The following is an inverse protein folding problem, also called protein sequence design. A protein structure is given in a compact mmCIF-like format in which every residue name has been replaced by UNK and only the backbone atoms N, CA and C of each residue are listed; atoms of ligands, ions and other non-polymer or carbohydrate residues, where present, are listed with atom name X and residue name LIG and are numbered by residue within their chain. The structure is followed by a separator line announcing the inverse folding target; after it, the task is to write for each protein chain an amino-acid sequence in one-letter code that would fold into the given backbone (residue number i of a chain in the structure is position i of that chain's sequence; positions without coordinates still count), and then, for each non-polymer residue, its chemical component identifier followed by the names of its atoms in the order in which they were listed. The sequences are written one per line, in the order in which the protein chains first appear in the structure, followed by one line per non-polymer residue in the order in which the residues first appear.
data_IF_428528958693
#
_entry.id   IF_428528958693
#
_cell.length_a   1.000
_cell.length_b   1.000
_cell.length_c   1.000
_cell.angle_alpha   90.00
_cell.angle_beta   90.00
_cell.angle_gamma   90.00
#
_symmetry.space_group_name_H-M   'P 1'
#
loop_
_entity.id
_entity.type
_entity.pdbx_description
1 polymer ?
#
# COMPACT_ATOMS: atom_id res chain seq x y z
N UNK A 1 -7.41 -20.13 -2.16
CA UNK A 1 -7.40 -19.10 -1.05
C UNK A 1 -5.31 -19.94 -0.82
N UNK A 2 -5.23 -18.75 -1.35
CA UNK A 2 -2.98 -18.66 -0.83
C UNK A 2 -2.89 -18.42 0.30
N UNK A 3 -2.32 -19.06 1.02
CA UNK A 3 -1.98 -18.54 2.81
C UNK A 3 -0.78 -18.04 2.46
N UNK A 4 -0.33 -16.63 2.81
CA UNK A 4 1.27 -16.00 2.69
C UNK A 4 1.51 -16.07 4.17
N UNK A 5 0.92 -15.78 5.46
CA UNK A 5 1.64 -15.74 7.11
C UNK A 5 0.39 -15.90 7.47
N UNK A 6 0.85 -16.43 8.80
CA UNK A 6 0.04 -16.91 9.85
C UNK A 6 1.37 -16.50 11.19
N UNK A 7 0.65 -15.25 12.37
CA UNK A 7 1.16 -15.14 13.18
C UNK A 7 0.40 -14.61 14.22
N UNK A 8 0.16 -15.25 15.47
CA UNK A 8 -0.79 -14.66 16.40
C UNK A 8 -2.09 -15.10 16.39
N UNK A 9 -2.60 -14.28 16.53
CA UNK A 9 -4.65 -13.85 16.04
C UNK A 9 -4.85 -13.78 14.57
N UNK A 10 -3.69 -13.77 13.41
CA UNK A 10 -4.23 -13.22 12.51
C UNK A 10 -2.97 -14.28 11.29
N UNK A 11 -3.95 -14.27 10.11
CA UNK A 11 -3.66 -14.78 8.71
C UNK A 11 -3.61 -14.06 7.42
N UNK A 12 -3.02 -14.12 6.69
CA UNK A 12 -3.10 -13.36 5.32
C UNK A 12 -3.14 -14.42 4.36
N UNK A 13 -4.04 -13.99 3.61
CA UNK A 13 -4.54 -14.84 2.14
C UNK A 13 -4.19 -13.83 1.19
N UNK A 14 -3.72 -14.53 -0.23
CA UNK A 14 -4.06 -14.33 -1.53
C UNK A 14 -5.72 -14.68 -1.97
N UNK A 15 -6.33 -14.27 -2.24
CA UNK A 15 -7.84 -14.38 -2.76
C UNK A 15 -7.73 -14.42 -4.28
N UNK A 16 -7.67 -15.72 -5.27
CA UNK A 16 -7.86 -15.32 -6.69
C UNK A 16 -9.42 -15.23 -6.68
N UNK A 17 -9.98 -13.64 -7.58
CA UNK A 17 -11.78 -13.93 -8.23
C UNK A 17 -11.73 -13.46 -9.12
N UNK A 18 -12.89 -12.98 -9.84
CA UNK A 18 -13.01 -12.34 -11.21
C UNK A 18 -13.75 -10.95 -10.44
N UNK A 19 -13.48 -10.05 -11.48
CA UNK A 19 -13.94 -8.40 -11.48
C UNK A 19 -14.63 -8.45 -12.81
N UNK A 20 -15.64 -7.41 -13.04
CA UNK A 20 -16.21 -7.30 -14.28
C UNK A 20 -16.62 -5.88 -14.23
N UNK A 21 -16.33 -4.97 -15.42
CA UNK A 21 -16.69 -3.76 -16.10
C UNK A 21 -17.20 -4.14 -17.40
N UNK A 22 -18.56 -3.46 -17.78
CA UNK A 22 -18.73 -3.64 -18.85
C UNK A 22 -19.31 -5.31 -19.10
N UNK A 23 -19.01 -5.78 -20.19
CA UNK A 23 -19.07 -6.76 -20.66
C UNK A 23 -17.97 -7.78 -20.23
N UNK A 24 -16.82 -6.95 -19.96
CA UNK A 24 -15.38 -7.59 -19.65
C UNK A 24 -14.99 -8.33 -18.66
N UNK A 25 -14.64 -9.57 -18.34
CA UNK A 25 -14.00 -10.05 -17.03
C UNK A 25 -12.96 -10.56 -17.11
N UNK A 26 -12.48 -10.13 -15.67
CA UNK A 26 -10.28 -10.03 -15.60
C UNK A 26 -10.22 -10.77 -14.41
N UNK A 27 -9.38 -11.89 -14.43
CA UNK A 27 -8.98 -12.55 -13.25
C UNK A 27 -7.78 -11.68 -12.36
N UNK A 28 -8.16 -11.43 -11.12
CA UNK A 28 -7.32 -10.67 -10.27
C UNK A 28 -7.33 -11.51 -8.84
N UNK A 29 -6.81 -10.99 -7.79
CA UNK A 29 -6.04 -11.37 -6.71
C UNK A 29 -6.06 -10.03 -5.86
N UNK A 30 -7.00 -10.64 -4.42
CA UNK A 30 -7.07 -9.93 -3.62
C UNK A 30 -6.55 -10.38 -2.24
N UNK A 31 -5.04 -9.50 -1.58
CA UNK A 31 -4.52 -9.96 -0.16
C UNK A 31 -6.02 -9.66 0.44
N UNK A 32 -5.85 -10.18 1.82
CA UNK A 32 -6.70 -10.17 2.75
C UNK A 32 -6.11 -10.45 4.29
N UNK A 33 -5.78 -9.61 5.24
CA UNK A 33 -5.03 -9.67 6.29
C UNK A 33 -6.25 -10.37 7.03
N UNK A 34 -6.43 -11.01 8.07
CA UNK A 34 -7.85 -11.44 9.07
C UNK A 34 -7.48 -11.57 10.37
N UNK A 35 -8.10 -10.60 11.77
CA UNK A 35 -7.29 -10.75 12.79
C UNK A 35 -9.06 -11.55 13.43
N UNK A 36 -8.45 -12.00 14.34
CA UNK A 36 -9.32 -13.18 15.54
C UNK A 36 -10.05 -11.83 16.31
N UNK A 37 -9.10 -10.94 16.70
CA UNK A 37 -9.60 -9.38 17.27
C UNK A 37 -9.53 -8.45 16.35
N UNK A 38 -10.51 -7.49 16.40
CA UNK A 38 -10.72 -6.41 15.90
C UNK A 38 -9.48 -5.49 16.50
N UNK A 39 -8.79 -5.13 15.40
CA UNK A 39 -7.69 -3.75 15.62
C UNK A 39 -7.98 -2.06 15.17
N UNK A 40 -6.85 -1.78 15.69
CA UNK A 40 -6.84 0.10 15.59
C UNK A 40 -6.47 -0.03 14.10
N UNK A 41 -6.91 0.62 13.28
CA UNK A 41 -5.57 0.95 12.18
C UNK A 41 -6.35 2.62 12.01
N UNK A 42 -4.84 2.51 10.94
CA UNK A 42 -4.69 4.38 10.38
C UNK A 42 -4.55 4.20 9.29
N UNK A 43 -5.37 4.55 8.24
CA UNK A 43 -5.25 4.31 6.40
C UNK A 43 -5.14 5.31 6.01
N UNK A 44 -4.19 5.68 5.29
CA UNK A 44 -3.93 6.97 4.30
C UNK A 44 -5.58 7.07 3.80
N UNK A 45 -6.07 6.22 2.98
CA UNK A 45 -7.50 6.21 2.41
C UNK A 45 -8.45 6.80 2.90
N UNK A 46 -8.54 5.98 4.48
CA UNK A 46 -9.78 5.77 4.95
C UNK A 46 -10.10 6.30 6.78
N UNK A 47 -8.97 7.45 7.03
CA UNK A 47 -8.65 7.43 8.18
C UNK A 47 -8.80 6.43 9.54
N UNK A 48 -8.55 6.42 10.64
CA UNK A 48 -8.71 5.78 11.41
C UNK A 48 -10.03 4.83 11.61
N UNK A 49 -9.50 3.58 12.03
CA UNK A 49 -11.03 2.27 12.10
C UNK A 49 -10.53 1.67 13.29
N UNK A 50 -11.85 1.07 13.47
CA UNK A 50 -11.54 -0.79 14.64
C UNK A 50 -12.16 -1.71 13.42
N UNK A 51 -11.47 -2.52 12.73
CA UNK A 51 -11.73 -3.80 12.22
C UNK A 51 -11.27 -5.03 11.88
N UNK A 52 -11.74 -5.88 11.16
CA UNK A 52 -11.55 -7.01 11.48
C UNK A 52 -10.83 -7.68 10.26
N UNK A 53 -10.30 -6.65 9.31
CA UNK A 53 -9.38 -7.13 7.88
C UNK A 53 -9.23 -6.11 7.78
N UNK A 54 -7.90 -6.15 6.86
CA UNK A 54 -7.43 -4.95 5.86
C UNK A 54 -6.87 -5.88 4.64
N UNK A 55 -7.10 -4.94 3.77
CA UNK A 55 -6.32 -5.75 2.25
C UNK A 55 -5.96 -4.91 1.29
N UNK A 56 -5.69 -5.25 0.42
CA UNK A 56 -5.05 -4.88 -0.62
C UNK A 56 -5.31 -5.42 -1.69
N UNK A 57 -6.32 -4.53 -2.74
CA UNK A 57 -6.86 -5.73 -4.36
C UNK A 57 -6.16 -4.88 -5.35
N UNK A 58 -6.22 -5.68 -6.60
CA UNK A 58 -5.06 -6.18 -7.87
C UNK A 58 -5.89 -5.72 -8.70
N UNK A 59 -6.28 -3.89 -9.22
CA UNK A 59 -6.64 -3.96 -10.17
C UNK A 59 -6.10 -4.31 -11.78
N UNK A 60 -6.64 -5.51 -12.33
CA UNK A 60 -6.13 -5.77 -13.51
C UNK A 60 -5.96 -4.70 -14.31
N UNK A 61 -4.44 -5.07 -15.64
CA UNK A 61 -4.02 -3.95 -16.30
C UNK A 61 -5.26 -3.24 -17.02
N UNK A 62 -6.08 -3.97 -18.33
CA UNK A 62 -7.38 -3.74 -18.56
C UNK A 62 -8.26 -2.99 -18.39
N UNK A 63 -8.42 -2.99 -16.72
CA UNK A 63 -8.99 -2.24 -16.43
C UNK A 63 -8.60 -0.72 -15.23
N UNK A 64 -7.46 -0.67 -15.57
CA UNK A 64 -6.75 0.71 -14.93
C UNK A 64 -7.24 1.84 -14.79
N UNK A 65 -7.82 2.10 -16.87
CA UNK A 65 -8.68 3.20 -17.72
C UNK A 65 -10.09 3.20 -17.52
N UNK A 66 -10.78 1.81 -16.44
CA UNK A 66 -11.80 1.85 -16.93
C UNK A 66 -12.81 1.75 -15.40
N UNK A 67 -12.26 1.53 -14.74
CA UNK A 67 -12.58 1.63 -12.91
C UNK A 67 -12.94 3.84 -12.68
N UNK A 68 -14.36 3.93 -13.46
CA UNK A 68 -14.41 5.23 -12.70
C UNK A 68 -15.68 5.60 -12.18
N UNK A 69 -16.38 4.07 -11.17
CA UNK A 69 -16.88 4.28 -10.40
C UNK A 69 -16.22 3.19 -9.40
N UNK A 70 -15.37 4.09 -8.79
CA UNK A 70 -14.71 2.77 -7.56
C UNK A 70 -15.27 2.62 -6.60
N UNK A 71 -16.61 3.45 -6.05
CA UNK A 71 -17.09 2.39 -5.31
C UNK A 71 -18.05 1.13 -5.81
N UNK A 72 -18.85 1.17 -6.38
CA UNK A 72 -19.21 0.23 -7.42
C UNK A 72 -18.20 -1.41 -7.71
N UNK A 73 -16.93 -0.62 -8.15
CA UNK A 73 -16.31 -1.41 -8.12
C UNK A 73 -16.24 -2.02 -6.95
N UNK A 74 -15.22 -1.49 -5.74
CA UNK A 74 -14.92 -1.81 -4.03
C UNK A 74 -16.26 -2.92 -4.31
N UNK A 75 -17.40 -2.66 -4.14
CA UNK A 75 -18.64 -3.51 -3.58
C UNK A 75 -18.45 -4.43 -4.50
N UNK A 76 -18.36 -4.91 -5.57
CA UNK A 76 -18.06 -6.02 -6.40
C UNK A 76 -16.85 -6.54 -5.43
N UNK A 77 -15.57 -6.48 -5.40
CA UNK A 77 -14.47 -6.90 -5.03
C UNK A 77 -14.88 -7.33 -3.35
N UNK A 78 -15.75 -6.16 -2.18
CA UNK A 78 -16.14 -7.26 -1.20
C UNK A 78 -16.59 -8.61 -1.39
N UNK A 79 -17.70 -8.66 -2.21
CA UNK A 79 -19.11 -9.54 -2.59
C UNK A 79 -17.92 -10.40 -3.03
N UNK A 80 -16.67 -10.56 -4.00
CA UNK A 80 -16.28 -11.97 -4.35
C UNK A 80 -15.33 -11.86 -3.09
N UNK A 81 -14.62 -11.69 -2.29
CA UNK A 81 -14.03 -12.15 -1.01
C UNK A 81 -14.86 -12.23 -0.06
N UNK A 82 -15.83 -11.93 0.49
CA UNK A 82 -16.51 -11.90 1.43
C UNK A 82 -16.64 -11.39 2.87
N UNK A 83 -16.23 -10.01 2.50
CA UNK A 83 -16.27 -9.10 3.59
C UNK A 83 -17.56 -7.68 3.52
N UNK A 84 -17.73 -6.98 4.45
CA UNK A 84 -18.42 -6.49 4.48
C UNK A 84 -17.71 -5.04 4.74
N UNK A 85 -17.94 -4.03 3.96
CA UNK A 85 -17.16 -2.91 3.98
C UNK A 85 -17.03 -1.76 5.59
N UNK A 86 -17.55 -1.84 6.15
CA UNK A 86 -17.38 -1.78 7.39
C UNK A 86 -16.77 -2.44 8.79
N UNK A 87 -16.13 -3.67 8.21
CA UNK A 87 -15.16 -4.60 8.79
C UNK A 87 -13.91 -4.44 8.13
N UNK A 88 -13.37 -3.86 7.02
CA UNK A 88 -12.33 -3.87 6.66
C UNK A 88 -11.84 -2.09 6.60
N UNK A 89 -9.95 -2.16 5.99
CA UNK A 89 -9.48 -1.12 5.36
C UNK A 89 -9.15 -1.93 4.38
N UNK A 90 -9.55 -1.73 2.62
CA UNK A 90 -9.02 -1.91 1.68
C UNK A 90 -8.08 -0.66 0.87
N UNK A 91 -7.24 -1.05 0.73
CA UNK A 91 -6.15 -0.56 -0.50
C UNK A 91 -6.46 -0.84 -2.14
N UNK A 92 -6.35 -0.28 -2.87
CA UNK A 92 -6.12 -0.45 -4.67
C UNK A 92 -4.84 -0.42 -4.89
N UNK A 93 -4.37 -1.32 -5.80
CA UNK A 93 -3.02 -1.41 -6.41
C UNK A 93 -2.98 -2.12 -7.90
N UNK A 94 -2.18 -1.03 -8.66
CA UNK A 94 -2.44 -1.41 -10.22
C UNK A 94 -1.04 -2.78 -10.14
N UNK A 95 -0.12 -2.81 -9.26
CA UNK A 95 0.81 -3.87 -8.92
C UNK A 95 0.48 -5.23 -8.88
N UNK A 96 1.14 -6.05 -9.37
CA UNK A 96 0.43 -7.59 -9.64
C UNK A 96 0.73 -8.36 -8.00
N UNK A 97 -0.83 -8.41 -7.70
CA UNK A 97 -0.84 -9.32 -5.85
C UNK A 97 0.56 -10.46 -6.24
N UNK A 98 0.96 -10.93 -7.35
CA UNK A 98 1.91 -12.20 -7.10
C UNK A 98 4.05 -11.52 -6.93
N UNK A 99 3.53 -10.38 -7.14
CA UNK A 99 4.84 -9.72 -6.76
C UNK A 99 5.19 -8.95 -5.52
N UNK A 100 3.52 -9.45 -4.38
CA UNK A 100 3.47 -8.85 -3.12
C UNK A 100 5.02 -9.68 -2.31
N UNK A 101 5.59 -8.45 -1.85
CA UNK A 101 6.37 -8.68 -0.83
C UNK A 101 6.16 -8.50 0.46
N UNK A 102 6.74 -9.36 1.29
CA UNK A 102 6.64 -9.76 2.56
C UNK A 102 8.00 -9.76 3.42
N UNK A 103 8.21 -8.49 4.45
CA UNK A 103 9.40 -8.56 5.28
C UNK A 103 8.80 -8.45 7.06
N UNK A 104 9.57 -9.36 7.56
CA UNK A 104 9.45 -8.52 9.18
C UNK A 104 10.84 -8.76 10.33
N UNK A 105 10.71 -7.61 11.21
CA UNK A 105 11.52 -7.53 11.98
C UNK A 105 11.33 -8.17 13.18
N UNK A 106 12.47 -8.22 14.03
CA UNK A 106 11.98 -9.05 15.81
C UNK A 106 13.15 -7.85 16.23
N UNK A 107 12.54 -7.65 17.46
CA UNK A 107 13.35 -7.64 18.42
C UNK A 107 12.50 -7.45 20.00
N UNK A 108 13.41 -8.11 21.16
CA UNK A 108 13.03 -8.42 22.26
C UNK A 108 10.95 -8.67 22.18
N UNK A 109 10.06 -8.61 22.90
CA UNK A 109 8.90 -8.63 22.50
C UNK A 109 8.42 -8.20 21.10
N UNK A 110 8.67 -7.63 20.18
CA UNK A 110 8.30 -6.54 19.62
C UNK A 110 8.43 -7.44 17.96
N UNK A 111 7.18 -7.52 17.03
CA UNK A 111 7.49 -7.64 16.01
C UNK A 111 7.15 -6.52 14.91
N UNK A 112 7.35 -6.06 14.10
CA UNK A 112 6.95 -5.49 12.45
C UNK A 112 7.13 -6.47 10.87
N UNK A 113 5.61 -6.46 11.03
CA UNK A 113 5.68 -6.92 9.45
C UNK A 113 5.35 -6.19 8.32
N UNK A 114 5.65 -5.54 7.23
CA UNK A 114 5.41 -5.22 5.90
C UNK A 114 4.95 -5.85 4.68
N UNK A 115 3.86 -5.79 4.65
CA UNK A 115 2.84 -6.46 2.88
C UNK A 115 3.28 -5.37 2.30
N UNK A 116 4.08 -5.65 1.12
CA UNK A 116 3.69 -4.40 0.00
C UNK A 116 3.62 -4.68 -1.66
N UNK A 117 3.11 -3.76 -2.11
CA UNK A 117 2.90 -4.09 -3.71
C UNK A 117 3.47 -3.07 -3.92
N UNK A 118 4.44 -3.08 -4.93
CA UNK A 118 4.84 -1.68 -5.96
C UNK A 118 5.09 -1.51 -7.08
N UNK A 119 5.06 -0.35 -8.08
CA UNK A 119 5.63 -0.66 -9.24
C UNK A 119 5.58 1.05 -9.25
N UNK A 120 6.92 1.40 -10.34
CA UNK A 120 6.96 2.93 -10.56
C UNK A 120 7.24 2.76 -12.04
N UNK A 121 7.81 2.32 -12.67
CA UNK A 121 7.73 2.24 -14.26
C UNK A 121 6.76 3.38 -14.99
N UNK A 122 5.49 3.57 -14.57
CA UNK A 122 4.86 3.90 -15.32
C UNK A 122 4.21 5.78 -14.70
N UNK A 123 4.53 5.56 -13.10
CA UNK A 123 4.30 6.78 -12.70
C UNK A 123 4.68 7.71 -11.71
N UNK A 124 5.95 6.88 -11.74
CA UNK A 124 7.44 7.44 -10.80
C UNK A 124 7.39 8.65 -10.27
N UNK A 125 7.31 9.72 -9.55
CA UNK A 125 6.94 11.20 -9.04
C UNK A 125 8.21 11.56 -8.17
N UNK A 126 9.09 12.24 -8.89
CA UNK A 126 9.68 13.44 -7.53
C UNK A 126 9.24 14.82 -6.79
N UNK A 127 8.38 14.16 -5.89
CA UNK A 127 7.22 15.36 -5.10
C UNK A 127 8.15 16.74 -4.65
N UNK A 128 7.88 17.76 -5.02
CA UNK A 128 7.92 19.01 -5.04
C UNK A 128 8.64 19.56 -5.79
N UNK A 129 9.07 19.21 -6.70
CA UNK A 129 9.81 19.45 -7.99
C UNK A 129 9.00 19.62 -9.21
N UNK A 130 7.93 18.49 -9.19
CA UNK A 130 7.13 18.15 -10.34
C UNK A 130 5.81 18.73 -10.44
N UNK A 131 5.01 19.64 -11.64
CA UNK A 131 3.67 19.65 -11.64
C UNK A 131 2.34 18.79 -11.61
N UNK A 132 1.30 18.95 -10.85
CA UNK A 132 0.29 18.25 -10.31
C UNK A 132 -0.45 18.49 -11.87
N UNK A 133 -1.22 17.15 -12.56
CA UNK A 133 -1.83 17.35 -13.37
C UNK A 133 -3.38 17.07 -13.10
N UNK A 134 -3.35 16.97 -11.89
CA UNK A 134 -4.71 16.87 -11.06
C UNK A 134 -5.32 17.55 -10.05
N UNK A 135 -6.63 17.74 -9.31
CA UNK A 135 -7.14 18.29 -8.80
C UNK A 135 -8.10 17.69 -7.86
N UNK A 136 -7.70 18.00 -6.81
CA UNK A 136 -9.63 17.00 -6.21
C UNK A 136 -10.01 18.17 -6.12
N UNK A 137 -11.33 18.25 -5.84
CA UNK A 137 -12.63 18.93 -5.73
C UNK A 137 -13.93 18.06 -5.30
N UNK A 138 -14.32 18.60 -4.29
CA UNK A 138 -15.72 18.03 -3.84
C UNK A 138 -15.43 16.14 -3.83
N UNK A 139 -13.98 16.75 -3.03
CA UNK A 139 -13.82 14.84 -3.26
C UNK A 139 -14.06 13.72 -4.23
N UNK A 140 -13.78 14.30 -5.20
CA UNK A 140 -13.89 13.33 -6.35
C UNK A 140 -11.62 14.01 -6.87
N UNK A 141 -11.54 13.62 -7.50
CA UNK A 141 -9.85 13.51 -8.27
C UNK A 141 -10.59 13.86 -9.92
N UNK A 142 -9.96 14.70 -10.52
CA UNK A 142 -9.55 15.43 -12.17
C UNK A 142 -8.53 15.47 -12.27
N UNK A 143 -8.32 15.25 -13.78
CA UNK A 143 -7.08 15.41 -14.43
C UNK A 143 -7.47 16.66 -15.63
N UNK A 144 -6.51 17.69 -15.50
CA UNK A 144 -6.49 18.78 -16.40
C UNK A 144 -5.14 18.38 -17.15
N UNK A 145 -5.91 18.66 -18.12
CA UNK A 145 -5.14 18.40 -19.49
C UNK A 145 -5.41 19.84 -20.36
N UNK A 146 -4.87 20.44 -21.05
CA UNK A 146 -4.80 21.96 -21.68
C UNK A 146 -5.68 22.66 -20.93
N UNK A 147 -5.36 22.95 -19.92
CA UNK A 147 -6.50 23.56 -19.07
C UNK A 147 -7.51 23.35 -18.82
N UNK A 148 -8.27 22.05 -19.43
CA UNK A 148 -9.77 21.31 -18.96
C UNK A 148 -9.05 20.45 -17.81
N UNK A 149 -11.08 21.02 -16.87
CA UNK A 149 -11.10 19.30 -16.14
C UNK A 149 -11.54 18.65 -16.69
N UNK A 150 -10.73 17.20 -16.73
CA UNK A 150 -11.76 15.97 -17.07
C UNK A 150 -11.46 14.89 -15.93
N UNK A 151 -12.79 13.99 -16.09
CA UNK A 151 -13.07 12.66 -15.48
C UNK A 151 -11.12 11.92 -15.23
N UNK A 152 -10.97 11.06 -14.29
CA UNK A 152 -9.87 10.48 -14.55
C UNK A 152 -10.02 9.29 -13.45
N UNK A 153 -9.55 8.18 -13.84
CA UNK A 153 -8.98 6.86 -13.13
C UNK A 153 -7.95 6.90 -11.95
N UNK A 154 -7.67 6.36 -11.42
CA UNK A 154 -7.05 6.42 -10.43
C UNK A 154 -6.15 4.57 -10.15
N UNK A 155 -5.76 4.25 -10.30
CA UNK A 155 -4.75 3.13 -9.63
C UNK A 155 -3.54 3.38 -8.81
N UNK A 156 -3.34 3.39 -7.74
CA UNK A 156 -1.96 3.51 -6.73
C UNK A 156 -1.11 2.64 -7.10
N UNK A 157 0.18 2.81 -6.31
CA UNK A 157 1.08 1.69 -6.96
C UNK A 157 1.97 1.31 -5.91
N UNK A 158 2.44 2.26 -4.75
CA UNK A 158 2.95 1.45 -4.18
C UNK A 158 1.76 1.75 -2.56
N UNK A 159 1.43 0.53 -2.01
CA UNK A 159 0.65 -0.04 -1.29
C UNK A 159 1.69 -0.90 -0.12
N UNK A 160 1.60 -0.25 1.16
CA UNK A 160 2.45 -0.69 2.01
C UNK A 160 0.82 -1.24 3.41
N UNK A 161 0.68 -2.31 4.12
CA UNK A 161 0.09 -2.68 5.00
C UNK A 161 1.61 -3.09 6.24
N UNK A 162 1.46 -2.07 7.43
CA UNK A 162 2.26 -2.68 8.46
C UNK A 162 1.76 -3.07 9.47
N UNK A 163 1.81 -3.95 10.27
CA UNK A 163 1.49 -5.25 11.52
C UNK A 163 2.73 -4.55 12.65
N UNK A 164 2.21 -4.38 13.64
CA UNK A 164 2.78 -4.92 15.23
C UNK A 164 2.33 -5.54 15.94
N UNK A 165 2.67 -5.98 16.97
CA UNK A 165 1.93 -6.51 18.18
C UNK A 165 2.14 -5.79 18.99
N UNK A 166 3.05 -4.29 19.17
CA UNK A 166 3.06 -3.28 20.06
C UNK A 166 1.55 -2.53 20.12
N UNK A 167 0.94 -1.91 20.99
CA UNK A 167 -0.26 -1.02 21.43
C UNK A 167 -0.01 0.66 21.09
N UNK A 168 -0.20 0.94 19.66
CA UNK A 168 -0.10 2.23 19.54
C UNK A 168 -0.98 3.38 19.96
N UNK A 169 -0.07 4.30 20.59
CA UNK A 169 -1.12 5.39 20.59
C UNK A 169 -1.68 6.40 18.95
N UNK A 170 -2.37 7.06 18.83
CA UNK A 170 -3.45 7.73 17.73
C UNK A 170 -1.16 8.44 17.05
N UNK A 171 -0.86 9.26 18.20
CA UNK A 171 0.21 10.13 17.65
C UNK A 171 1.41 9.01 16.63
N UNK A 172 1.66 7.98 17.81
CA UNK A 172 2.31 6.52 17.18
C UNK A 172 2.31 6.01 16.00
N UNK A 173 0.58 5.88 15.51
CA UNK A 173 0.52 5.75 14.23
C UNK A 173 0.66 6.95 13.16
N UNK A 174 0.10 7.55 13.71
CA UNK A 174 0.37 8.65 12.43
C UNK A 174 2.03 9.22 12.00
N UNK A 175 2.60 8.82 13.31
CA UNK A 175 4.15 8.99 13.31
C UNK A 175 5.00 7.81 12.31
N UNK A 176 4.24 6.61 12.59
CA UNK A 176 4.67 5.82 11.53
C UNK A 176 4.44 5.85 10.34
N UNK A 177 3.60 6.39 10.04
CA UNK A 177 3.55 7.39 8.53
C UNK A 177 4.68 7.85 7.78
N UNK A 178 4.90 8.64 8.24
CA UNK A 178 6.52 9.09 8.32
C UNK A 178 7.38 8.99 8.00
N UNK A 179 7.85 7.81 9.26
CA UNK A 179 9.19 6.74 9.20
C UNK A 179 9.23 5.71 7.76
N UNK A 180 7.32 5.54 7.66
CA UNK A 180 7.11 4.63 6.49
C UNK A 180 7.80 5.23 4.78
N UNK A 181 7.30 6.59 5.05
CA UNK A 181 7.39 7.48 3.43
C UNK A 181 9.23 7.58 3.58
N UNK A 182 9.91 7.86 4.58
CA UNK A 182 11.30 8.04 4.31
C UNK A 182 11.99 6.98 4.46
N UNK A 183 11.33 5.75 4.73
CA UNK A 183 11.91 4.22 4.36
C UNK A 183 11.89 3.82 2.93
N UNK A 184 10.41 3.93 2.57
CA UNK A 184 9.51 3.85 1.13
C UNK A 184 10.99 4.53 -0.04
N UNK A 185 10.88 5.96 0.85
CA UNK A 185 11.89 6.79 -0.23
C UNK A 185 13.44 6.41 -0.49
N UNK A 186 14.32 6.01 0.85
CA UNK A 186 15.07 4.98 0.46
C UNK A 186 15.26 4.37 -0.43
N UNK A 187 14.18 3.17 -0.48
CA UNK A 187 14.21 1.94 -1.45
C UNK A 187 14.63 2.75 -2.75
N UNK A 188 13.27 3.38 -2.93
CA UNK A 188 13.62 4.29 -4.36
C UNK A 188 14.58 4.83 -4.49
N UNK A 189 15.30 5.83 -3.81
CA UNK A 189 17.00 5.66 -3.98
C UNK A 189 17.87 5.16 -3.81
N UNK A 190 18.04 3.77 -3.09
CA UNK A 190 18.84 3.05 -3.55
C UNK A 190 19.11 1.84 -4.87
N UNK A 191 17.30 1.60 -5.66
CA UNK A 191 16.92 1.09 -7.01
C UNK A 191 17.22 2.34 -7.58
N UNK A 192 17.75 3.76 -7.77
CA UNK A 192 17.70 4.90 -8.28
C UNK A 192 16.61 4.98 -9.58
N UNK A 193 15.51 4.87 -9.16
CA UNK A 193 14.27 5.15 -9.76
C UNK A 193 14.45 6.23 -9.96
N UNK A 194 13.81 6.77 -11.43
CA UNK A 194 13.86 7.95 -11.60
C UNK A 194 12.38 8.33 -12.28
N UNK A 195 11.75 9.79 -12.38
CA UNK A 195 10.71 10.02 -12.30
C UNK A 195 10.43 9.76 -13.97
N UNK A 196 9.05 9.11 -13.95
CA UNK A 196 8.96 8.80 -15.39
C UNK A 196 9.08 9.78 -16.36
N UNK A 197 8.71 11.47 -15.83
CA UNK A 197 8.14 12.44 -16.63
C UNK A 197 9.53 13.08 -16.91
N UNK A 198 10.64 13.01 -16.02
CA UNK A 198 11.36 13.88 -15.69
C UNK A 198 12.96 12.77 -15.52
N UNK A 199 13.67 12.35 -16.31
CA UNK A 199 14.14 10.55 -16.00
C UNK A 199 15.68 11.22 -15.43
N UNK A 200 15.82 12.60 -15.26
CA UNK A 200 17.18 13.39 -14.66
C UNK A 200 16.78 13.62 -13.40
N UNK A 201 15.52 13.57 -12.69
CA UNK A 201 15.31 13.19 -11.08
C UNK A 201 14.55 11.95 -10.72
N UNK A 202 15.30 11.78 -9.37
CA UNK A 202 15.23 10.84 -9.15
C UNK A 202 13.89 10.72 -8.09
N UNK A 203 12.81 9.94 -7.91
CA UNK A 203 11.53 9.67 -7.72
C UNK A 203 11.43 9.48 -6.54
N UNK A 204 10.54 10.05 -5.58
CA UNK A 204 10.56 10.00 -4.26
C UNK A 204 9.42 9.01 -4.02
N UNK A 205 8.43 8.49 -4.60
CA UNK A 205 7.60 7.47 -5.06
C UNK A 205 6.51 7.89 -6.20
N UNK A 206 5.30 7.37 -6.14
CA UNK A 206 4.64 7.35 -7.46
C UNK A 206 3.46 8.42 -6.83
N UNK A 207 2.95 9.24 -6.26
CA UNK A 207 2.06 9.70 -6.19
C UNK A 207 0.11 9.79 -5.96
N UNK A 208 0.53 8.26 -5.92
CA UNK A 208 -0.55 7.43 -5.40
C UNK A 208 -0.39 6.60 -4.03
N UNK A 209 0.63 6.48 -3.28
CA UNK A 209 1.33 5.98 -2.65
C UNK A 209 0.14 5.92 -0.89
N UNK A 210 -0.20 4.60 -0.53
CA UNK A 210 -1.10 4.35 0.54
C UNK A 210 -0.35 3.46 1.57
N UNK A 211 -0.94 4.01 2.73
CA UNK A 211 -0.64 3.28 3.83
C UNK A 211 -1.20 2.64 4.89
N UNK A 212 -1.71 1.39 5.68
CA UNK A 212 -2.29 0.82 6.64
C UNK A 212 -1.26 0.90 7.61
N UNK A 213 -1.35 0.92 9.02
CA UNK A 213 -0.61 0.64 10.00
C UNK A 213 -1.52 0.41 10.62
N UNK A 214 -1.44 -0.82 11.27
CA UNK A 214 -2.33 -1.70 12.09
C UNK A 214 -1.34 -1.76 13.99
N UNK A 215 -2.26 -1.64 14.62
CA UNK A 215 -1.96 -1.54 16.09
C UNK A 215 -1.82 -3.06 17.05
N UNK A 216 -1.15 -3.64 17.50
CA UNK A 216 -0.84 -4.55 18.70
C UNK A 216 -1.92 -4.44 19.98
N UNK A 217 -1.59 -5.82 20.58
CA UNK A 217 -2.24 -5.90 21.82
C UNK A 217 -1.08 -6.14 22.94
N UNK A 218 0.36 -5.98 22.51
CA UNK A 218 1.54 -5.82 23.60
C UNK A 218 1.41 -4.61 24.31
N UNK A 219 2.92 -4.50 24.22
CA UNK A 219 3.59 -3.11 25.12
C UNK A 219 3.25 -2.22 24.33
N UNK A 220 2.74 -0.75 25.23
CA UNK A 220 2.29 -0.13 24.90
C UNK A 220 3.67 1.11 24.19
N UNK A 221 3.39 1.60 23.35
CA UNK A 221 4.17 2.72 22.15
C UNK A 221 3.68 3.63 22.12
N UNK A 222 4.19 5.04 22.42
CA UNK A 222 3.30 6.27 21.96
C UNK A 222 4.60 7.04 21.17
N UNK A 223 5.62 6.43 20.35
CA UNK A 223 6.84 7.06 19.62
C UNK A 223 7.35 6.04 18.64
N UNK A 224 7.04 6.26 17.35
CA UNK A 224 7.50 5.42 16.72
C UNK A 224 8.65 6.13 15.51
N UNK A 225 9.29 7.12 15.85
CA UNK A 225 10.17 8.09 15.09
C UNK A 225 11.54 7.28 15.27
N UNK A 226 12.27 7.38 14.21
CA UNK A 226 13.65 6.26 13.71
C UNK A 226 14.63 6.69 14.81
N UNK A 227 14.61 7.00 15.94
CA UNK A 227 15.61 7.18 17.16
C UNK A 227 15.07 5.90 17.98
N UNK A 228 14.18 5.25 17.89
CA UNK A 228 13.14 4.44 18.35
C UNK A 228 13.34 2.45 17.73
N UNK A 229 13.69 2.21 18.82
CA UNK A 229 13.87 0.31 17.93
C UNK A 229 12.90 0.05 17.39
N UNK A 230 11.56 0.19 17.91
CA UNK A 230 10.69 0.16 17.18
C UNK A 230 10.15 0.96 15.65
N UNK A 231 10.80 2.49 15.82
CA UNK A 231 10.85 3.09 14.43
C UNK A 231 12.47 2.33 13.59
N UNK A 232 13.22 2.11 13.72
CA UNK A 232 14.21 1.45 13.31
C UNK A 232 13.93 0.13 12.38
N UNK A 233 12.86 -0.85 12.92
CA UNK A 233 12.31 -1.59 12.66
C UNK A 233 11.18 -1.80 11.50
N UNK A 234 10.43 -0.62 11.54
CA UNK A 234 9.32 0.11 11.09
C UNK A 234 10.17 0.55 9.52
N UNK A 235 11.28 1.41 9.43
CA UNK A 235 12.22 1.83 8.40
C UNK A 235 12.85 0.34 8.03
N UNK A 236 13.44 -0.70 8.36
CA UNK A 236 14.52 -1.81 7.58
C UNK A 236 13.10 -2.66 7.33
N UNK A 237 12.27 -2.86 7.65
CA UNK A 237 11.15 -3.54 7.63
C UNK A 237 10.41 -2.65 6.26
N UNK A 238 10.07 -1.80 5.99
CA UNK A 238 9.42 -1.04 4.68
C UNK A 238 10.12 -1.59 3.64
N UNK A 239 11.73 -0.68 4.01
CA UNK A 239 12.85 -0.43 2.90
C UNK A 239 12.79 -1.98 2.76
N UNK A 240 13.03 -2.65 3.27
CA UNK A 240 13.02 -4.55 2.43
C UNK A 240 11.86 -4.82 1.59
N UNK A 241 10.52 -4.34 2.04
CA UNK A 241 9.36 -5.42 1.19
C UNK A 241 9.09 -4.11 0.04
N UNK A 242 9.44 -2.90 0.27
CA UNK A 242 9.44 -1.77 -0.99
C UNK A 242 10.16 -1.99 -2.23
N UNK A 243 11.62 -2.00 -1.34
CA UNK A 243 13.01 -2.69 -2.54
C UNK A 243 12.84 -4.15 -3.26
N UNK A 244 12.19 -5.11 -2.42
CA UNK A 244 11.79 -6.50 -3.03
C UNK A 244 10.83 -6.28 -4.16
N UNK A 245 9.27 -5.59 -3.25
CA UNK A 245 8.73 -5.70 -4.84
C UNK A 245 8.74 -5.00 -5.87
N UNK A 246 9.37 -3.65 -6.00
CA UNK A 246 9.51 -2.94 -6.76
C UNK A 246 10.79 -3.94 -7.84
N UNK A 247 11.81 -4.58 -7.42
CA UNK A 247 12.70 -5.31 -7.99
C UNK A 247 11.90 -6.44 -8.66
N UNK A 248 10.48 -7.08 -8.35
CA UNK A 248 9.77 -7.95 -8.60
C UNK A 248 8.45 -7.62 -9.78
N UNK A 249 8.13 -6.21 -9.27
CA UNK A 249 7.43 -6.00 -10.14
C UNK A 249 7.44 -5.54 -11.50
N UNK A 250 8.49 -4.54 -11.54
CA UNK A 250 9.59 -3.51 -12.64
C UNK A 250 10.23 -4.32 -13.11
N UNK A 251 10.85 -5.48 -12.78
CA UNK A 251 11.49 -6.34 -12.98
C UNK A 251 13.59 -5.68 -12.98
N UNK A 252 13.65 -5.27 -12.21
CA UNK A 252 15.41 -3.94 -11.63
C UNK A 252 16.08 -5.12 -11.86
N UNK A 253 17.05 -4.87 -12.58
CA UNK A 253 18.48 -5.15 -12.66
C UNK A 253 18.92 -4.58 -11.90
N UNK A 254 19.00 -5.49 -10.43
CA UNK A 254 20.00 -5.20 -9.40
C UNK A 254 21.42 -5.79 -9.60
N UNK A 255 22.04 -4.36 -8.99
CA UNK A 255 23.90 -5.48 -8.89
C UNK A 255 24.30 -6.16 -7.89
N UNK A 256 24.57 -7.53 -8.21
CA UNK A 256 24.66 -7.99 -7.22
C UNK A 256 26.13 -7.36 -6.11
N UNK A 257 25.43 -7.27 -5.04
CA UNK A 257 26.22 -6.24 -3.85
C UNK A 257 26.50 -4.63 -3.88
N UNK A 258 25.73 -3.90 -2.99
CA UNK A 258 26.35 -2.91 -1.93
C UNK A 258 26.04 -3.51 -0.34
#
# INVERSE_FOLDING_TARGET
MEEVLRIDDWKAYKIPHTVEIGDEVEDTKTLIIKFDKRRKVLSTREGFKDIGYVGNHSIPVPFWDKVHDYKDYENQVLKKIGVEKKDIALLSTGANMDNLAVAKEEFDEFYVIAFTTAGAKHNAIRLGDEEANYIEKDFKTYKIENGKIIPKEEVGTVNIILITNANLTDGAMARAIITITEAKTNAFQELDIRSTKHPELQATGTGTDNVIVVGGFGRGVNYTGGHTKIGEMIAKCVKKSVREALIKQDELKVPLNK
#
